data_IF_157905633283
#
_entry.id   IF_157905633283
#
_cell.length_a   1.000
_cell.length_b   1.000
_cell.length_c   1.000
_cell.angle_alpha   90.00
_cell.angle_beta   90.00
_cell.angle_gamma   90.00
#
_symmetry.space_group_name_H-M   'P 1'
#
loop_
_entity.id
_entity.type
_entity.pdbx_description
1 polymer ?
#
# COMPACT_ATOMS: atom_id res chain seq x y z
N UNK A 1 75.14 15.16 -56.81
CA UNK A 1 74.59 14.94 -54.97
C UNK A 1 73.01 15.08 -54.74
N UNK A 2 72.19 14.11 -54.84
CA UNK A 2 70.77 14.26 -54.46
C UNK A 2 70.25 13.60 -52.86
N UNK A 3 70.03 14.77 -52.35
CA UNK A 3 69.61 14.53 -51.27
C UNK A 3 67.92 13.75 -51.32
N UNK A 4 68.13 12.67 -50.55
CA UNK A 4 66.74 12.14 -50.46
C UNK A 4 66.27 12.23 -48.87
N UNK A 5 64.57 13.07 -49.27
CA UNK A 5 63.73 13.58 -48.23
C UNK A 5 63.12 12.76 -47.44
N UNK A 6 63.65 12.01 -46.60
CA UNK A 6 62.66 10.67 -45.97
C UNK A 6 61.13 11.30 -45.23
N UNK A 7 60.10 11.53 -45.43
CA UNK A 7 59.34 12.13 -44.57
C UNK A 7 58.50 10.77 -43.64
N UNK A 8 58.93 10.89 -42.38
CA UNK A 8 58.20 10.36 -41.46
C UNK A 8 56.47 10.44 -40.77
N UNK A 9 55.83 9.88 -41.24
CA UNK A 9 54.31 9.34 -40.62
C UNK A 9 54.04 9.10 -39.51
N UNK A 10 53.77 10.10 -38.68
CA UNK A 10 53.63 9.22 -37.47
C UNK A 10 51.88 9.05 -37.44
N UNK A 11 51.27 8.09 -37.13
CA UNK A 11 49.80 7.58 -37.18
C UNK A 11 49.64 8.11 -35.93
N UNK A 12 49.12 8.86 -35.08
CA UNK A 12 48.11 8.94 -33.86
C UNK A 12 47.30 8.06 -33.93
N UNK A 13 47.29 7.12 -33.34
CA UNK A 13 46.18 6.13 -32.80
C UNK A 13 44.86 6.52 -31.67
N UNK A 14 44.17 7.85 -31.91
CA UNK A 14 43.20 7.89 -30.54
C UNK A 14 42.56 6.90 -30.10
N UNK A 15 42.96 6.03 -29.06
CA UNK A 15 41.77 4.86 -28.52
C UNK A 15 41.09 5.64 -27.52
N UNK A 16 39.57 5.77 -28.10
CA UNK A 16 38.37 6.59 -27.94
C UNK A 16 38.00 5.47 -26.08
N UNK A 17 38.12 5.71 -25.79
CA UNK A 17 37.55 4.66 -24.21
C UNK A 17 36.45 4.73 -24.35
N UNK A 18 35.28 4.42 -24.86
CA UNK A 18 33.89 3.67 -24.51
C UNK A 18 33.68 3.71 -23.03
N UNK A 19 33.73 5.06 -21.80
CA UNK A 19 32.70 4.90 -20.85
C UNK A 19 31.56 4.27 -21.13
N UNK A 20 31.63 3.35 -20.74
CA UNK A 20 29.96 2.31 -20.65
C UNK A 20 29.31 2.99 -18.85
N UNK A 21 28.64 4.40 -18.84
CA UNK A 21 27.64 4.62 -18.51
C UNK A 21 27.23 3.49 -17.84
N UNK A 22 26.93 3.17 -16.56
CA UNK A 22 26.57 1.56 -15.92
C UNK A 22 24.90 2.25 -15.99
N UNK A 23 24.04 1.15 -16.99
CA UNK A 23 22.83 1.82 -16.88
C UNK A 23 22.25 2.04 -15.53
N UNK A 24 21.75 3.33 -15.20
CA UNK A 24 20.81 3.83 -13.84
C UNK A 24 19.76 2.63 -13.68
N UNK A 25 20.18 1.76 -12.24
CA UNK A 25 18.97 1.05 -12.16
C UNK A 25 17.56 1.53 -11.88
N UNK A 26 16.58 1.06 -12.03
CA UNK A 26 15.34 1.64 -11.81
C UNK A 26 15.11 1.35 -10.73
N UNK A 27 14.47 2.39 -10.11
CA UNK A 27 13.71 2.21 -9.20
C UNK A 27 12.66 2.47 -9.31
N UNK A 28 11.77 1.04 -9.37
CA UNK A 28 10.22 0.99 -9.06
C UNK A 28 9.00 1.17 -7.31
N UNK A 29 8.64 2.19 -7.65
CA UNK A 29 8.00 1.97 -6.63
C UNK A 29 6.39 2.00 -6.64
N UNK A 30 5.90 0.98 -5.53
CA UNK A 30 4.09 0.91 -5.65
C UNK A 30 4.06 1.73 -4.25
N UNK A 31 2.90 2.06 -4.37
CA UNK A 31 1.62 2.94 -3.56
C UNK A 31 0.54 2.68 -3.93
N UNK A 32 0.10 1.72 -2.48
CA UNK A 32 -1.29 1.36 -2.31
C UNK A 32 -1.96 2.78 -1.27
N UNK A 33 -3.42 3.11 -1.91
CA UNK A 33 -3.90 4.68 -1.78
C UNK A 33 -4.98 3.86 -0.75
N UNK A 34 -5.61 4.56 -0.13
CA UNK A 34 -6.98 4.26 1.11
C UNK A 34 -7.04 5.78 1.53
N UNK A 35 -8.62 5.75 1.46
CA UNK A 35 -9.36 7.18 2.15
C UNK A 35 -9.30 7.44 3.43
N UNK A 36 -9.87 6.67 4.81
CA UNK A 36 -9.83 6.53 5.70
C UNK A 36 -8.95 7.20 6.42
N UNK A 37 -7.60 7.29 6.12
CA UNK A 37 -6.57 7.64 6.53
C UNK A 37 -5.94 9.77 6.26
N UNK A 38 -7.03 9.53 5.00
CA UNK A 38 -6.18 11.17 4.73
C UNK A 38 -6.86 12.20 5.05
N UNK A 39 -6.10 13.14 5.54
CA UNK A 39 -6.75 14.58 6.29
C UNK A 39 -8.32 14.90 5.91
N UNK A 40 -8.50 15.29 7.27
CA UNK A 40 -10.05 15.96 7.39
C UNK A 40 -10.63 14.91 7.70
N UNK A 41 -10.59 13.30 6.56
CA UNK A 41 -11.48 12.19 6.86
C UNK A 41 -11.88 11.40 8.18
N UNK A 42 -13.45 11.63 8.99
CA UNK A 42 -13.76 11.47 10.32
C UNK A 42 -14.90 10.47 10.10
N UNK A 43 -15.86 10.65 8.91
CA UNK A 43 -16.98 9.90 8.86
C UNK A 43 -17.52 9.13 7.51
N UNK A 44 -18.38 8.65 7.33
CA UNK A 44 -18.94 7.67 6.05
C UNK A 44 -19.07 8.81 4.63
N UNK A 45 -19.33 9.91 5.30
CA UNK A 45 -19.99 11.35 4.64
C UNK A 45 -18.45 11.61 3.40
N UNK A 46 -17.45 11.35 3.63
CA UNK A 46 -16.14 11.60 2.92
C UNK A 46 -16.05 10.15 2.20
N UNK A 47 -16.05 8.78 2.28
CA UNK A 47 -15.99 7.99 1.77
C UNK A 47 -16.90 6.96 1.02
N UNK A 48 -17.53 7.66 0.32
CA UNK A 48 -18.50 7.06 -0.65
C UNK A 48 -19.64 7.47 -1.63
N UNK A 49 -19.87 7.28 -2.49
CA UNK A 49 -20.51 7.34 -3.42
C UNK A 49 -21.70 8.73 -3.14
N UNK A 50 -22.16 7.93 -1.87
CA UNK A 50 -23.50 8.75 -1.70
C UNK A 50 -23.53 9.74 -0.40
N UNK A 51 -21.93 9.84 -0.06
CA UNK A 51 -21.33 10.87 0.79
C UNK A 51 -21.92 12.46 0.12
N UNK A 52 -22.28 13.14 0.89
CA UNK A 52 -22.08 14.78 0.81
C UNK A 52 -21.13 14.97 -0.02
N UNK A 53 -20.41 14.66 0.78
CA UNK A 53 -18.78 15.60 0.61
C UNK A 53 -17.41 14.53 -0.25
N UNK A 54 -18.39 13.31 -0.65
CA UNK A 54 -17.23 12.40 -0.92
C UNK A 54 -16.52 13.09 -2.39
N UNK A 55 -17.55 13.83 -3.41
CA UNK A 55 -16.66 14.41 -4.49
C UNK A 55 -15.22 15.04 -3.93
N UNK A 56 -15.48 16.14 -3.00
CA UNK A 56 -14.61 16.71 -2.44
C UNK A 56 -12.98 16.16 -1.92
N UNK A 57 -13.57 15.15 -0.97
CA UNK A 57 -12.27 14.33 -0.57
C UNK A 57 -11.72 13.27 -1.36
N UNK A 58 -12.54 13.26 -2.71
CA UNK A 58 -11.59 12.69 -3.84
C UNK A 58 -10.68 13.17 -4.23
N UNK A 59 -10.59 14.52 -4.25
CA UNK A 59 -9.58 15.42 -4.32
C UNK A 59 -8.22 15.71 -3.51
N UNK A 60 -8.58 15.68 -2.35
CA UNK A 60 -7.55 15.53 -1.41
C UNK A 60 -7.10 14.03 -1.48
N UNK A 61 -7.80 12.95 -1.69
CA UNK A 61 -6.60 11.70 -1.48
C UNK A 61 -5.82 11.66 -2.58
N UNK A 62 -6.38 12.51 -3.98
CA UNK A 62 -6.06 12.50 -4.89
C UNK A 62 -4.54 13.35 -4.79
N UNK A 63 -4.76 14.38 -4.16
CA UNK A 63 -3.47 15.54 -3.60
C UNK A 63 -2.67 14.51 -2.93
N UNK A 64 -2.97 13.53 -1.95
CA UNK A 64 -1.83 12.92 -1.32
C UNK A 64 -0.92 11.85 -1.70
N UNK A 65 -1.82 11.32 -2.64
CA UNK A 65 -0.78 10.37 -3.37
C UNK A 65 -0.24 11.47 -4.64
N UNK A 66 -0.87 12.40 -4.97
CA UNK A 66 0.23 13.37 -6.09
C UNK A 66 1.39 13.53 -5.41
N UNK A 67 1.06 14.18 -4.13
CA UNK A 67 2.06 14.16 -3.65
C UNK A 67 3.45 13.33 -3.41
N UNK A 68 2.57 12.19 -3.08
CA UNK A 68 3.57 11.12 -3.27
C UNK A 68 4.32 10.46 -4.16
N UNK A 69 3.70 10.53 -5.61
CA UNK A 69 4.45 10.00 -6.70
C UNK A 69 5.08 11.03 -6.55
N UNK A 70 4.67 12.24 -6.54
CA UNK A 70 5.81 13.71 -7.78
C UNK A 70 7.13 13.26 -7.06
N UNK A 71 6.74 13.28 -5.06
CA UNK A 71 8.48 13.02 -3.79
C UNK A 71 9.12 11.64 -4.94
N UNK A 72 8.52 10.35 -4.96
CA UNK A 72 8.55 9.41 -5.12
C UNK A 72 10.04 9.98 -6.58
N UNK A 73 9.12 10.69 -7.70
CA UNK A 73 10.19 10.83 -8.94
C UNK A 73 10.87 12.07 -8.88
N UNK A 74 11.06 12.78 -8.39
CA UNK A 74 11.88 13.87 -7.50
C UNK A 74 13.43 12.52 -6.96
N UNK A 75 12.79 11.73 -5.99
CA UNK A 75 13.64 10.97 -5.31
C UNK A 75 14.55 9.78 -6.17
N UNK A 76 14.05 9.77 -7.66
CA UNK A 76 14.87 8.93 -8.43
C UNK A 76 13.74 8.34 -8.91
N UNK A 77 12.87 7.84 -8.40
CA UNK A 77 11.89 6.96 -9.29
C UNK A 77 11.65 6.97 -10.67
N UNK A 78 11.77 5.88 -11.26
CA UNK A 78 11.62 5.52 -12.90
C UNK A 78 10.35 4.95 -13.08
N UNK A 79 9.42 4.56 -12.26
CA UNK A 79 8.04 3.98 -12.40
C UNK A 79 7.50 4.04 -11.01
N UNK A 80 6.12 4.28 -11.33
CA UNK A 80 5.30 4.00 -10.20
C UNK A 80 3.87 3.25 -10.63
N UNK A 81 3.57 2.56 -9.52
CA UNK A 81 2.65 1.80 -10.06
C UNK A 81 1.55 2.07 -8.58
N UNK A 82 0.22 2.96 -8.66
CA UNK A 82 -0.50 3.01 -7.67
C UNK A 82 -1.52 2.38 -7.86
N UNK A 83 -2.41 1.80 -6.40
CA UNK A 83 -3.64 0.97 -6.30
C UNK A 83 -4.23 1.99 -5.76
N UNK A 84 -5.84 2.00 -6.40
CA UNK A 84 -6.46 2.83 -5.65
C UNK A 84 -7.17 1.72 -5.16
N UNK A 85 -7.48 1.73 -3.33
CA UNK A 85 -7.67 0.57 -2.65
C UNK A 85 -8.79 0.58 -1.73
N UNK A 86 -9.29 1.92 -1.80
CA UNK A 86 -10.45 2.47 -1.17
C UNK A 86 -11.58 1.69 -1.88
N UNK A 87 -12.63 1.43 -0.87
CA UNK A 87 -14.03 1.12 -0.69
C UNK A 87 -14.40 0.22 -2.62
N UNK A 88 -14.84 1.04 -3.32
CA UNK A 88 -15.15 0.52 -5.32
C UNK A 88 -14.17 0.54 -6.00
N UNK A 89 -12.68 0.87 -5.72
CA UNK A 89 -11.35 1.26 -6.21
C UNK A 89 -11.30 1.61 -7.18
N UNK A 90 -12.68 3.17 -7.47
CA UNK A 90 -12.51 3.91 -8.00
C UNK A 90 -12.58 5.90 -7.49
N UNK A 91 -11.65 5.63 -6.64
CA UNK A 91 -11.70 7.19 -5.84
C UNK A 91 -10.78 8.16 -6.56
N UNK A 92 -9.19 7.64 -6.86
CA UNK A 92 -8.75 8.57 -8.15
C UNK A 92 -9.44 9.55 -8.85
N UNK A 93 -8.92 10.57 -9.16
CA UNK A 93 -9.31 11.35 -9.89
C UNK A 93 -8.05 11.15 -11.11
N UNK A 94 -8.01 10.07 -11.85
CA UNK A 94 -6.95 10.32 -12.81
C UNK A 94 -6.54 10.71 -13.68
N UNK A 95 -7.10 11.53 -14.24
CA UNK A 95 -6.78 12.46 -15.19
C UNK A 95 -5.75 14.12 -14.41
N UNK A 96 -5.73 13.52 -13.21
CA UNK A 96 -4.57 14.50 -12.44
C UNK A 96 -3.28 13.89 -12.18
N UNK A 97 -2.96 12.85 -12.99
CA UNK A 97 -1.58 11.92 -12.79
C UNK A 97 -1.03 12.07 -13.92
N UNK A 98 0.56 12.27 -13.76
CA UNK A 98 1.45 12.01 -14.99
C UNK A 98 1.19 10.95 -15.57
N UNK A 99 1.34 11.24 -17.18
CA UNK A 99 0.96 10.34 -18.46
C UNK A 99 2.14 8.62 -17.61
N UNK A 100 3.16 8.97 -16.96
CA UNK A 100 4.09 7.60 -16.99
C UNK A 100 3.29 6.87 -15.39
N UNK A 101 2.47 7.52 -15.29
CA UNK A 101 2.19 6.82 -13.87
C UNK A 101 0.96 5.36 -14.29
N UNK A 102 0.64 4.26 -13.61
CA UNK A 102 -0.23 3.36 -14.18
C UNK A 102 -1.18 3.34 -12.44
N UNK A 103 -2.40 3.15 -12.92
CA UNK A 103 -2.98 2.93 -11.80
C UNK A 103 -4.26 1.43 -11.84
N UNK A 104 -3.98 0.76 -10.68
CA UNK A 104 -4.78 -0.27 -10.92
C UNK A 104 -6.48 -0.02 -10.20
N UNK A 105 -7.08 0.17 -10.70
CA UNK A 105 -8.76 0.42 -10.28
C UNK A 105 -9.72 -0.90 -10.37
N UNK A 106 -10.89 -0.29 -8.82
CA UNK A 106 -12.13 -1.24 -9.06
C UNK A 106 -11.71 -3.00 -8.98
N UNK A 107 -12.55 -3.66 -8.51
CA UNK A 107 -12.39 -5.05 -8.04
C UNK A 107 -13.55 -6.05 -8.87
N UNK A 108 -13.01 -7.56 -8.69
CA UNK A 108 -12.18 -8.13 -7.84
C UNK A 108 -10.88 -8.19 -8.31
N UNK A 109 -9.52 -8.42 -7.28
CA UNK A 109 -8.38 -8.39 -7.27
C UNK A 109 -7.66 -9.13 -6.97
N UNK A 110 -6.83 -10.63 -7.46
CA UNK A 110 -6.37 -11.71 -6.67
C UNK A 110 -5.32 -11.24 -5.76
N UNK A 111 -4.40 -10.19 -5.54
CA UNK A 111 -3.74 -9.65 -4.76
C UNK A 111 -4.75 -8.50 -3.61
N UNK A 112 -5.79 -7.87 -3.86
CA UNK A 112 -6.80 -7.29 -3.07
C UNK A 112 -6.17 -5.70 -3.11
N UNK A 113 -5.68 -5.34 -2.31
CA UNK A 113 -5.48 -3.48 -2.28
C UNK A 113 -3.91 -3.79 -2.96
N UNK A 114 -3.23 -4.50 -3.12
CA UNK A 114 -1.60 -4.86 -3.76
C UNK A 114 -1.72 -5.34 -4.83
N UNK A 115 -2.54 -5.37 -5.65
CA UNK A 115 -2.52 -5.62 -6.99
C UNK A 115 -1.80 -5.27 -7.91
N UNK A 116 -0.73 -5.82 -8.23
CA UNK A 116 0.10 -5.41 -9.66
C UNK A 116 1.55 -5.14 -9.11
N UNK A 117 1.72 -5.66 -7.87
CA UNK A 117 2.75 -5.84 -6.82
C UNK A 117 3.66 -6.92 -7.57
N UNK A 118 5.06 -6.66 -7.48
CA UNK A 118 5.60 -8.37 -8.29
C UNK A 118 6.90 -7.61 -7.37
N UNK A 119 8.09 -8.72 -7.48
CA UNK A 119 9.54 -8.93 -7.24
C UNK A 119 10.12 -7.96 -7.60
N UNK A 120 9.89 -6.94 -8.54
CA UNK A 120 10.63 -5.93 -9.06
C UNK A 120 10.60 -4.61 -9.21
N UNK A 121 9.45 -4.26 -7.76
CA UNK A 121 9.64 -3.63 -7.23
C UNK A 121 10.64 -3.04 -5.96
N UNK A 122 11.05 -1.85 -5.54
CA UNK A 122 12.16 -1.44 -5.05
C UNK A 122 11.55 -1.68 -3.38
N UNK A 123 9.98 -0.79 -3.65
CA UNK A 123 9.44 0.05 -2.23
C UNK A 123 8.13 -0.32 -2.74
N UNK A 124 7.51 -0.23 -1.26
CA UNK A 124 5.94 -0.14 -1.31
C UNK A 124 5.30 0.95 -0.42
N UNK A 125 4.63 2.30 -0.64
CA UNK A 125 4.55 2.88 -0.14
C UNK A 125 3.09 3.16 0.42
N UNK A 126 2.44 3.59 1.59
CA UNK A 126 0.69 3.50 1.67
C UNK A 126 0.41 4.81 2.13
N UNK A 127 -0.94 5.27 1.66
CA UNK A 127 -1.07 5.95 1.90
C UNK A 127 -2.76 6.69 2.47
N UNK A 128 -3.08 7.24 2.75
CA UNK A 128 -4.20 7.30 3.93
C UNK A 128 -4.83 5.75 4.18
N UNK A 129 -3.92 5.38 5.03
CA UNK A 129 -4.39 3.67 5.98
C UNK A 129 -4.91 4.50 6.92
N UNK A 130 -5.45 3.26 8.19
CA UNK A 130 -5.66 3.44 9.04
C UNK A 130 -5.88 2.62 9.94
N UNK A 131 -6.20 1.95 11.42
CA UNK A 131 -6.32 1.39 12.54
C UNK A 131 -7.21 0.34 12.27
N UNK A 132 -6.45 -1.13 12.86
CA UNK A 132 -7.34 -1.97 12.72
C UNK A 132 -8.38 -2.00 13.30
N UNK A 133 -9.32 -3.12 13.13
CA UNK A 133 -10.59 -3.29 14.14
C UNK A 133 -10.68 -3.11 15.96
N UNK A 134 -9.67 -4.15 15.82
CA UNK A 134 -9.18 -4.15 17.35
C UNK A 134 -8.15 -2.82 17.99
N UNK A 135 -8.07 -2.09 17.40
CA UNK A 135 -7.55 -0.92 17.77
C UNK A 135 -8.49 0.53 18.21
N UNK A 136 -8.85 0.56 19.72
CA UNK A 136 -9.83 1.40 20.21
C UNK A 136 -9.24 3.27 19.67
N UNK A 137 -8.39 3.65 19.50
CA UNK A 137 -7.78 4.83 19.41
C UNK A 137 -7.41 5.36 17.75
N UNK A 138 -7.97 4.51 16.91
CA UNK A 138 -8.00 5.15 15.81
C UNK A 138 -9.39 5.97 14.82
N UNK A 139 -9.34 6.63 14.13
CA UNK A 139 -10.24 7.31 13.65
C UNK A 139 -10.73 5.99 12.49
N UNK A 140 -11.91 6.37 12.29
CA UNK A 140 -12.09 4.91 11.46
C UNK A 140 -11.72 3.79 11.30
N UNK A 141 -10.78 2.61 12.19
CA UNK A 141 -10.48 1.95 12.40
C UNK A 141 -11.49 0.69 12.52
N UNK A 142 -10.67 0.01 11.33
CA UNK A 142 -11.55 -1.57 10.73
C UNK A 142 -10.36 -2.09 9.91
N UNK A 143 -10.93 -3.48 9.68
CA UNK A 143 -10.10 -3.79 8.53
C UNK A 143 -10.66 -4.50 7.83
N UNK A 144 -10.71 -4.22 6.37
CA UNK A 144 -11.60 -4.55 5.12
C UNK A 144 -13.02 -4.21 5.50
N UNK A 145 -13.44 -4.81 6.16
CA UNK A 145 -15.12 -4.15 6.70
C UNK A 145 -15.71 -3.74 7.88
N UNK A 146 -15.27 -2.48 8.57
CA UNK A 146 -16.38 -2.17 9.59
C UNK A 146 -17.34 -2.44 9.72
N UNK A 147 -18.67 -2.86 8.66
CA UNK A 147 -19.64 -3.18 8.99
C UNK A 147 -19.57 -5.43 9.40
N UNK A 148 -18.59 -6.10 8.45
CA UNK A 148 -18.78 -7.21 8.43
C UNK A 148 -18.15 -8.02 10.04
N UNK A 149 -16.67 -7.24 9.68
CA UNK A 149 -15.78 -7.91 10.69
C UNK A 149 -15.54 -7.37 11.23
N UNK A 150 -15.22 -8.05 12.41
CA UNK A 150 -14.20 -7.89 14.21
C UNK A 150 -13.09 -7.79 14.23
N UNK A 151 -12.67 -9.29 13.34
CA UNK A 151 -10.99 -9.36 13.72
C UNK A 151 -10.69 -9.89 12.77
N UNK A 152 -9.34 -9.75 11.72
CA UNK A 152 -8.52 -10.44 10.85
C UNK A 152 -7.17 -10.76 11.19
N UNK A 153 -6.75 -11.80 11.73
CA UNK A 153 -5.59 -12.35 11.97
C UNK A 153 -4.48 -13.15 10.58
N UNK A 154 -3.47 -12.66 10.88
CA UNK A 154 -2.53 -13.82 10.04
C UNK A 154 -1.35 -14.52 11.16
N UNK A 155 -1.52 -15.30 11.30
CA UNK A 155 -0.52 -16.45 12.39
C UNK A 155 -0.98 -16.04 14.02
N UNK A 156 -1.93 -15.73 13.60
CA UNK A 156 -2.62 -15.41 15.78
C UNK A 156 -2.16 -13.89 15.95
N UNK A 157 -2.12 -13.00 14.61
CA UNK A 157 -1.87 -11.73 15.24
C UNK A 157 -2.89 -11.08 14.22
N UNK A 158 -3.48 -9.89 15.35
CA UNK A 158 -4.79 -9.21 14.43
C UNK A 158 -3.66 -7.87 14.02
N UNK A 159 -4.64 -8.35 12.53
CA UNK A 159 -3.66 -6.97 11.81
C UNK A 159 -4.64 -6.37 11.20
N UNK A 160 -3.99 -4.71 11.00
CA UNK A 160 -4.43 -3.68 9.96
C UNK A 160 -4.27 -4.05 8.92
N UNK A 161 -5.22 -3.56 7.70
CA UNK A 161 -4.75 -3.50 6.32
C UNK A 161 -3.60 -3.72 6.04
N UNK A 162 -2.87 -2.40 6.77
CA UNK A 162 -1.07 -2.38 6.84
C UNK A 162 -0.16 -3.58 6.81
N UNK A 163 -1.00 -4.57 7.41
CA UNK A 163 -0.13 -5.25 8.07
C UNK A 163 -0.45 -6.66 6.73
N UNK A 164 -1.79 -6.76 6.78
CA UNK A 164 -1.98 -7.21 5.58
C UNK A 164 -1.52 -7.45 4.64
N UNK A 165 -1.48 -5.76 3.96
CA UNK A 165 -0.49 -6.00 2.57
C UNK A 165 0.91 -5.44 2.80
N UNK A 166 1.66 -5.05 3.65
CA UNK A 166 3.05 -5.33 3.85
C UNK A 166 3.90 -6.91 3.80
N UNK A 167 2.56 -7.84 4.40
CA UNK A 167 2.80 -9.32 4.43
C UNK A 167 3.05 -9.84 2.56
N UNK A 168 2.13 -9.29 2.13
CA UNK A 168 1.60 -9.23 0.83
C UNK A 168 2.75 -9.05 -0.10
N UNK A 169 3.34 -7.81 -0.20
CA UNK A 169 4.66 -7.07 -0.73
C UNK A 169 5.94 -7.91 -0.12
N UNK A 170 6.18 -8.06 1.36
CA UNK A 170 6.95 -8.97 1.82
C UNK A 170 6.85 -10.76 0.92
N UNK A 171 6.25 -11.03 0.91
CA UNK A 171 6.12 -12.19 -0.48
C UNK A 171 7.04 -12.81 -1.69
N UNK A 172 7.05 -11.09 -1.54
CA UNK A 172 7.57 -10.53 -3.28
C UNK A 172 9.32 -9.70 -2.75
N UNK A 173 9.18 -9.71 -1.34
CA UNK A 173 10.44 -9.33 -1.03
C UNK A 173 10.64 -7.89 -1.56
N UNK A 174 9.30 -7.21 -1.47
CA UNK A 174 9.58 -5.86 -1.13
C UNK A 174 9.27 -5.15 0.11
N UNK A 175 9.99 -4.23 0.79
CA UNK A 175 9.98 -3.53 1.62
C UNK A 175 9.17 -2.45 1.52
N UNK A 176 7.86 -2.06 2.58
CA UNK A 176 6.57 -1.01 2.86
C UNK A 176 8.23 -0.05 3.66
N UNK A 177 8.28 1.37 2.99
CA UNK A 177 9.05 2.45 4.06
C UNK A 177 8.32 3.53 4.50
N UNK A 178 6.98 3.65 4.26
CA UNK A 178 6.54 4.85 4.10
C UNK A 178 5.11 4.60 4.72
N UNK A 179 4.52 5.11 5.49
CA UNK A 179 2.61 5.31 5.51
C UNK A 179 2.11 6.22 5.91
N UNK A 180 1.06 6.77 5.34
CA UNK A 180 0.62 7.94 6.40
C UNK A 180 -1.13 7.64 6.58
N UNK A 181 -1.37 8.66 8.05
CA UNK A 181 -2.93 7.97 8.02
C UNK A 181 -3.06 8.90 9.64
N UNK A 182 -3.51 8.60 10.19
CA UNK A 182 -3.68 9.16 11.75
C UNK A 182 -2.31 8.52 12.89
N UNK A 183 -2.56 9.11 13.89
CA UNK A 183 -1.07 8.76 14.38
C UNK A 183 -1.12 7.39 15.26
N UNK A 184 -2.80 7.11 15.15
CA UNK A 184 -2.54 5.30 15.53
C UNK A 184 -2.73 4.79 14.66
N UNK A 185 -2.97 4.56 13.46
CA UNK A 185 -2.47 3.43 12.35
C UNK A 185 -0.51 3.74 12.13
N UNK A 186 0.07 4.84 12.23
CA UNK A 186 1.66 5.16 12.02
C UNK A 186 2.14 4.86 13.33
N UNK A 187 1.44 4.20 14.45
CA UNK A 187 2.38 3.98 15.59
C UNK A 187 1.75 1.99 15.27
N UNK A 188 0.65 1.70 15.43
CA UNK A 188 0.55 0.39 14.60
C UNK A 188 1.02 -0.08 13.55
N UNK A 189 1.43 0.81 12.67
CA UNK A 189 2.30 -0.03 11.73
C UNK A 189 3.78 -0.38 11.99
N UNK A 190 4.11 1.34 12.61
CA UNK A 190 5.64 0.66 13.04
C UNK A 190 6.17 -0.57 13.77
N UNK A 191 4.98 -0.75 15.03
CA UNK A 191 5.18 -1.46 15.69
C UNK A 191 4.76 -3.05 15.14
N UNK A 192 4.34 -2.95 13.98
CA UNK A 192 3.96 -4.13 13.37
C UNK A 192 5.40 -4.84 12.37
N UNK A 193 5.33 -3.42 11.43
CA UNK A 193 6.15 -3.91 10.37
C UNK A 193 7.95 -3.18 10.36
N UNK A 194 8.28 -2.34 11.84
CA UNK A 194 9.14 -2.14 11.86
C UNK A 194 9.76 -0.82 11.86
N UNK A 195 10.27 0.20 12.07
CA UNK A 195 10.60 1.64 11.91
C UNK A 195 10.39 2.39 10.32
N UNK A 196 9.72 1.93 9.51
CA UNK A 196 9.05 2.86 8.72
C UNK A 196 9.02 4.20 8.76
N UNK A 197 9.05 4.92 7.73
CA UNK A 197 8.60 6.40 7.97
C UNK A 197 6.65 6.71 8.21
N UNK A 198 6.55 7.81 8.98
CA UNK A 198 5.09 8.01 9.16
C UNK A 198 5.18 9.29 8.90
N UNK A 199 3.55 9.93 8.07
CA UNK A 199 3.17 11.16 8.00
C UNK A 199 1.69 10.69 8.61
N UNK A 200 1.86 11.40 10.02
CA UNK A 200 0.66 11.49 10.91
C UNK A 200 0.09 12.99 10.27
N UNK A 201 -1.01 12.90 9.39
CA UNK A 201 -2.02 14.24 8.95
C UNK A 201 -3.04 14.26 9.91
N UNK A 202 -3.52 13.35 10.75
CA UNK A 202 -4.69 13.79 11.78
C UNK A 202 -4.20 12.37 13.05
N UNK A 203 -4.76 13.49 13.98
CA UNK A 203 -4.62 12.69 16.11
C UNK A 203 -6.51 12.44 16.06
N UNK A 204 -6.26 11.30 16.32
CA UNK A 204 -7.61 10.68 16.64
C UNK A 204 -8.18 11.06 18.11
N UNK A 205 -9.36 11.42 18.25
CA UNK A 205 -9.84 12.00 19.16
C UNK A 205 -11.12 10.93 19.79
N UNK A 206 -11.55 10.36 18.22
CA UNK A 206 -12.70 9.40 18.89
C UNK A 206 -12.58 8.55 17.72
N UNK A 207 -13.38 7.53 17.05
CA UNK A 207 -13.67 7.03 15.91
C UNK A 207 -14.62 7.79 15.08
N UNK A 208 -15.10 8.50 14.87
CA UNK A 208 -15.45 9.55 13.82
C UNK A 208 -15.20 11.33 14.51
N UNK A 209 -14.22 11.69 14.98
CA UNK A 209 -13.63 12.70 15.48
C UNK A 209 -11.74 12.77 15.50
N UNK A 210 -11.44 13.98 14.86
CA UNK A 210 -9.86 14.19 14.75
C UNK A 210 -9.60 15.56 14.71
N UNK A 211 -8.19 16.08 15.05
CA UNK A 211 -7.54 17.27 14.80
C UNK A 211 -6.76 17.03 13.99
N UNK A 212 -7.06 17.50 12.66
CA UNK A 212 -6.26 16.98 10.96
C UNK A 212 -5.44 18.21 10.64
N UNK A 213 -4.87 17.87 9.88
CA UNK A 213 -4.27 19.01 9.06
C UNK A 213 -5.07 19.30 7.63
N UNK A 214 -4.72 20.51 7.37
CA UNK A 214 -5.71 21.29 5.84
C UNK A 214 -4.75 19.90 5.21
N UNK A 215 -4.97 20.07 3.89
CA UNK A 215 -4.82 18.90 2.94
C UNK A 215 -3.64 19.57 2.00
N UNK A 216 -3.15 20.50 2.51
CA UNK A 216 -2.04 21.49 1.40
C UNK A 216 -0.68 20.89 2.49
N UNK A 217 -1.25 21.39 4.05
CA UNK A 217 -0.17 20.59 4.98
C UNK A 217 0.45 19.28 4.90
N UNK A 218 -0.61 18.59 4.92
CA UNK A 218 -0.54 17.09 4.78
C UNK A 218 -0.05 16.26 3.24
N UNK A 219 -0.04 16.66 2.27
CA UNK A 219 0.65 16.68 0.88
C UNK A 219 2.29 16.76 1.27
N UNK A 220 2.42 18.27 1.91
CA UNK A 220 4.08 18.12 2.06
C UNK A 220 4.53 17.77 2.86
N UNK A 221 3.81 17.27 4.07
CA UNK A 221 4.22 16.46 4.82
C UNK A 221 4.86 15.18 4.24
N UNK A 222 3.68 14.60 3.80
CA UNK A 222 3.65 12.83 2.61
C UNK A 222 4.85 13.37 1.99
N UNK A 223 4.82 14.05 1.27
CA UNK A 223 6.05 14.55 0.37
C UNK A 223 8.00 14.66 0.76
N UNK A 224 7.63 14.98 2.02
CA UNK A 224 8.90 15.21 2.87
C UNK A 224 9.19 13.85 3.07
N UNK A 225 8.37 13.04 3.71
CA UNK A 225 8.78 11.73 4.62
C UNK A 225 8.67 10.65 3.30
N UNK A 226 7.79 10.92 1.59
CA UNK A 226 8.41 10.03 0.66
C UNK A 226 9.71 10.20 0.87
N UNK A 227 10.20 11.67 0.47
CA UNK A 227 12.01 11.40 0.15
C UNK A 227 12.45 10.94 1.01
N UNK A 228 12.21 11.22 2.64
CA UNK A 228 13.51 10.17 3.72
C UNK A 228 13.42 9.19 3.34
N UNK A 229 12.24 8.33 3.45
CA UNK A 229 12.16 7.12 3.13
C UNK A 229 13.15 6.53 1.71
N UNK A 230 13.03 7.06 0.52
CA UNK A 230 13.76 6.81 -0.66
C UNK A 230 15.07 6.77 -0.74
N UNK A 231 15.42 8.16 0.29
CA UNK A 231 17.14 8.31 0.70
C UNK A 231 17.76 7.33 1.26
N UNK A 232 17.29 6.53 1.96
CA UNK A 232 17.20 5.18 3.00
C UNK A 232 17.22 3.94 2.81
N UNK A 233 16.54 3.81 2.08
CA UNK A 233 15.60 2.66 0.92
C UNK A 233 16.55 1.21 1.82
N UNK A 234 17.67 1.26 1.71
CA UNK A 234 18.29 -0.14 2.08
C UNK A 234 18.22 -0.35 3.80
N UNK A 235 17.57 0.43 4.31
CA UNK A 235 17.59 0.33 5.94
C UNK A 235 16.04 -0.23 6.21
N UNK A 236 15.23 -0.48 5.30
CA UNK A 236 14.18 -1.32 5.38
C UNK A 236 14.36 -2.84 5.05
N UNK A 237 13.03 -3.81 5.63
CA UNK A 237 13.40 -4.91 5.72
C UNK A 237 11.89 -5.20 5.40
N UNK A 238 11.71 -6.25 4.09
CA UNK A 238 10.52 -6.83 4.02
C UNK A 238 9.89 -7.75 4.89
N UNK A 239 8.76 -7.17 5.39
CA UNK A 239 7.98 -7.77 6.48
C UNK A 239 7.58 -9.30 5.73
N UNK A 240 7.98 -10.49 6.48
CA UNK A 240 7.51 -12.04 6.11
C UNK A 240 6.97 -12.84 7.26
N UNK A 241 5.92 -13.33 6.71
CA UNK A 241 5.30 -13.92 8.02
C UNK A 241 5.50 -15.47 7.25
N UNK A 242 6.04 -16.39 8.66
CA UNK A 242 6.30 -17.66 8.46
C UNK A 242 5.11 -18.53 7.58
N UNK A 243 5.45 -19.44 6.80
CA UNK A 243 4.59 -20.37 6.19
C UNK A 243 4.80 -21.70 7.04
N UNK A 244 3.60 -22.40 5.98
CA UNK A 244 2.14 -21.81 5.67
C UNK A 244 1.30 -20.59 7.02
N UNK A 245 0.59 -19.83 6.28
CA UNK A 245 0.27 -18.63 6.90
C UNK A 245 -1.58 -19.14 7.16
N UNK A 246 -2.08 -18.94 8.52
CA UNK A 246 -2.90 -19.02 9.09
C UNK A 246 -3.63 -17.84 9.27
N UNK A 247 -4.73 -18.10 8.43
CA UNK A 247 -5.69 -16.51 8.42
C UNK A 247 -7.06 -17.09 9.17
N UNK A 248 -7.23 -15.99 10.36
CA UNK A 248 -8.57 -16.18 10.86
C UNK A 248 -8.94 -14.98 11.26
N UNK A 249 -10.81 -15.47 10.88
CA UNK A 249 -11.40 -14.59 10.27
C UNK A 249 -12.66 -14.35 11.57
N UNK A 250 -12.98 -13.35 12.05
CA UNK A 250 -14.22 -13.30 13.07
C UNK A 250 -15.25 -12.13 12.36
N UNK A 251 -16.49 -12.38 12.03
CA UNK A 251 -17.38 -11.98 11.75
C UNK A 251 -18.33 -11.02 12.47
N UNK A 252 -18.63 -10.10 12.24
CA UNK A 252 -19.50 -9.45 13.45
C UNK A 252 -21.36 -10.30 13.49
N UNK A 253 -21.59 -11.21 12.78
CA UNK A 253 -22.05 -12.08 12.33
C UNK A 253 -21.88 -13.62 12.14
N UNK A 254 -23.13 -14.36 13.10
CA UNK A 254 -22.79 -15.96 12.60
C UNK A 254 -23.21 -16.53 11.49
N UNK A 255 -23.68 -15.97 10.34
CA UNK A 255 -24.06 -16.69 9.50
C UNK A 255 -23.08 -16.81 8.07
N UNK A 256 -21.95 -15.94 8.08
CA UNK A 256 -20.39 -16.38 7.35
C UNK A 256 -19.90 -17.23 7.40
N UNK A 257 -19.57 -17.47 9.13
CA UNK A 257 -18.88 -18.42 9.62
C UNK A 257 -19.16 -19.91 9.35
N UNK A 258 -20.64 -19.87 9.42
CA UNK A 258 -21.39 -20.91 9.44
C UNK A 258 -21.51 -21.89 8.07
N UNK A 259 -21.46 -20.33 6.50
CA UNK A 259 -21.62 -21.11 5.20
C UNK A 259 -20.49 -21.60 4.84
N UNK A 260 -19.55 -20.62 4.86
CA UNK A 260 -18.07 -20.57 4.76
C UNK A 260 -17.61 -22.08 5.03
N UNK A 261 -17.78 -22.78 6.47
CA UNK A 261 -17.60 -24.06 6.65
C UNK A 261 -17.98 -25.33 5.91
N UNK A 262 -18.82 -24.91 4.60
CA UNK A 262 -19.11 -25.85 3.70
C UNK A 262 -18.50 -25.92 2.97
N UNK A 263 -17.05 -25.14 3.06
CA UNK A 263 -16.09 -25.65 2.09
C UNK A 263 -15.02 -25.92 2.80
N UNK A 264 -14.71 -27.30 1.94
CA UNK A 264 -13.83 -27.90 2.55
C UNK A 264 -12.33 -27.88 3.33
N UNK A 265 -11.73 -26.95 2.64
CA UNK A 265 -10.73 -26.14 3.34
C UNK A 265 -10.43 -25.53 4.73
N UNK A 266 -12.07 -25.14 4.67
CA UNK A 266 -12.13 -23.70 5.70
C UNK A 266 -12.71 -24.55 7.19
N UNK A 267 -12.14 -24.25 8.15
CA UNK A 267 -12.40 -24.47 9.62
C UNK A 267 -13.28 -23.79 10.50
N UNK A 268 -14.45 -24.04 10.87
CA UNK A 268 -15.07 -22.83 12.19
C UNK A 268 -14.72 -23.36 13.01
N UNK A 269 -14.00 -22.66 13.88
CA UNK A 269 -13.31 -22.24 15.04
C UNK A 269 -14.06 -21.94 16.16
N UNK A 270 -15.80 -20.95 15.89
CA UNK A 270 -16.02 -20.89 17.09
C UNK A 270 -17.18 -20.60 16.21
N UNK A 271 -18.55 -20.00 16.75
CA UNK A 271 -19.44 -19.43 16.45
C UNK A 271 -19.80 -18.08 15.23
N UNK A 272 -18.51 -17.40 15.99
CA UNK A 272 -17.82 -16.55 14.14
C UNK A 272 -16.94 -16.41 13.56
N UNK A 273 -16.64 -17.30 14.34
CA UNK A 273 -14.67 -17.23 13.50
C UNK A 273 -14.81 -18.51 12.59
N UNK A 274 -13.54 -18.05 11.44
CA UNK A 274 -13.16 -19.55 10.48
C UNK A 274 -11.73 -19.24 10.77
N UNK A 275 -11.21 -20.20 10.34
CA UNK A 275 -9.84 -20.18 9.93
C UNK A 275 -9.49 -21.63 8.49
N UNK A 276 -8.52 -20.25 7.87
CA UNK A 276 -8.05 -20.99 6.73
C UNK A 276 -6.62 -20.79 6.90
N UNK A 277 -5.88 -21.88 6.09
CA UNK A 277 -4.64 -22.41 5.95
C UNK A 277 -3.94 -21.81 4.78
N UNK A 278 -3.53 -21.33 4.28
CA UNK A 278 -2.79 -21.03 3.09
C UNK A 278 -0.71 -21.47 3.17
N UNK A 279 -0.40 -21.80 1.53
CA UNK A 279 0.04 -22.13 1.55
C UNK A 279 1.30 -20.86 1.51
N UNK A 280 0.86 -19.44 1.22
CA UNK A 280 1.43 -18.21 1.27
C UNK A 280 0.65 -17.33 1.30
N UNK A 281 1.25 -15.90 1.06
CA UNK A 281 0.20 -14.50 1.05
C UNK A 281 -0.86 -14.58 -0.27
N UNK A 282 -0.21 -15.07 -1.02
CA UNK A 282 -1.22 -15.56 -2.74
C UNK A 282 -2.34 -16.12 -2.55
N UNK A 283 -2.12 -17.15 -1.67
CA UNK A 283 -3.31 -17.70 -1.41
C UNK A 283 -4.26 -17.59 0.03
N UNK A 284 -3.40 -16.48 0.29
CA UNK A 284 -4.48 -16.12 1.69
C UNK A 284 -5.13 -14.81 1.07
N UNK A 285 -4.43 -13.89 0.37
CA UNK A 285 -5.49 -13.07 -0.28
C UNK A 285 -5.93 -13.20 -1.23
N UNK A 286 -5.98 -14.15 -1.87
CA UNK A 286 -7.29 -14.73 -3.03
C UNK A 286 -8.85 -15.49 -2.15
N UNK A 287 -8.41 -15.96 -1.11
CA UNK A 287 -9.10 -16.09 -0.01
C UNK A 287 -9.66 -15.18 0.41
N UNK A 288 -9.09 -13.94 0.81
CA UNK A 288 -9.76 -13.14 1.64
C UNK A 288 -10.29 -12.61 0.44
N UNK A 289 -10.09 -12.08 -0.75
CA UNK A 289 -11.31 -11.52 -2.03
C UNK A 289 -12.23 -11.90 -2.33
N UNK A 290 -12.52 -13.39 -2.57
CA UNK A 290 -13.34 -14.81 -2.46
C UNK A 290 -14.12 -14.27 -1.73
N UNK A 291 -13.97 -14.56 -0.14
CA UNK A 291 -14.60 -14.10 0.97
C UNK A 291 -15.49 -13.05 1.01
N UNK A 292 -15.06 -11.70 0.65
CA UNK A 292 -15.12 -10.62 0.91
C UNK A 292 -16.08 -10.17 -0.48
N UNK A 293 -15.58 -10.67 -1.43
CA UNK A 293 -16.59 -10.18 -2.92
C UNK A 293 -17.24 -10.95 -3.69
N UNK A 294 -17.43 -12.44 -2.86
CA UNK A 294 -18.21 -13.46 -3.44
C UNK A 294 -19.84 -13.43 -3.94
N UNK A 295 -20.28 -12.88 -2.47
CA UNK A 295 -21.69 -12.67 -2.40
C UNK A 295 -22.45 -11.99 -1.40
N UNK A 296 -23.40 -10.86 -1.67
CA UNK A 296 -23.78 -9.92 -0.53
C UNK A 296 -24.85 -10.90 0.43
N UNK A 297 -25.12 -12.15 0.26
CA UNK A 297 -25.73 -13.42 1.17
C UNK A 297 -24.54 -13.83 2.01
N UNK A 298 -23.25 -13.74 1.95
CA UNK A 298 -22.46 -13.20 2.98
C UNK A 298 -22.63 -12.77 3.96
N UNK A 299 -23.32 -11.88 3.86
CA UNK A 299 -23.93 -10.33 4.87
C UNK A 299 -25.19 -11.05 5.19
N UNK A 300 -25.58 -10.65 6.62
CA UNK A 300 -26.85 -11.40 7.19
C UNK A 300 -27.81 -10.33 6.46
#
# INVERSE_FOLDING_TARGET
MKMSLSVLFVTLFVMAFAATVPAQKKLKIYISADMEGVAGVVSPEQLGPSGFEYARFREFMTGEVLAAVNAAFEAGATEVLVSDSHGNGQNLLIDKFPENVRIVRSWPRPLMMMEGIDETFDAAIFIGYHSSTTNPDGVRAHTMSSARLADIRLNGRSMPEAGINAAIAGHFGVPVIMISGDDAIVKEARHLIGPIEGAVVKWAISFHSAKTLTPQAAQKLIAEKVKAAIGRLSEFKPFHLKTPVTLEVTFKNYRPSQILAFLPIVDRIDAHSIRFVGKDMIEVSKFLEFMLSYEAGLTP
#
